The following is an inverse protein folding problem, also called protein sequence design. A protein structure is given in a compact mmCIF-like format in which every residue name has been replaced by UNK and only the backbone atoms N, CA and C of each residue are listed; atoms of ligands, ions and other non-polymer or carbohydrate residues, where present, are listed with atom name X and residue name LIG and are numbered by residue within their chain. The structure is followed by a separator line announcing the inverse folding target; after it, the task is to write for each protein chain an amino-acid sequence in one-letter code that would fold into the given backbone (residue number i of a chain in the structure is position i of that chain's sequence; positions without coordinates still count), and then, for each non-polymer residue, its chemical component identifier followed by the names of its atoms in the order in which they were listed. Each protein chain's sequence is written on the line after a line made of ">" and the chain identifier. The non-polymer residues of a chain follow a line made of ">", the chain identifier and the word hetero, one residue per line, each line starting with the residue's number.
data_IF_362157820471
#
_entry.id   IF_362157820471
#
_cell.length_a   1.000
_cell.length_b   1.000
_cell.length_c   1.000
_cell.angle_alpha   90.00
_cell.angle_beta   90.00
_cell.angle_gamma   90.00
#
_symmetry.space_group_name_H-M   'P 1'
#
loop_
_entity.id
_entity.type
_entity.pdbx_description
1 polymer ?
#
# COMPACT_ATOMS: atom_id res chain seq x y z
N UNK A 1 14.49 11.41 -4.11
CA UNK A 1 14.31 9.49 -3.19
C UNK A 1 13.05 10.34 -2.43
N UNK A 2 11.80 9.76 -2.75
CA UNK A 2 10.69 9.51 -1.92
C UNK A 2 10.97 8.54 -1.14
N UNK A 3 10.46 8.59 -0.38
CA UNK A 3 10.85 7.94 1.05
C UNK A 3 10.45 6.50 1.19
N UNK A 4 9.64 6.49 0.25
CA UNK A 4 9.11 4.88 -0.27
C UNK A 4 9.69 4.21 -0.59
N UNK A 5 10.99 4.39 -1.80
CA UNK A 5 11.79 3.92 -2.23
C UNK A 5 13.16 3.09 -1.69
N UNK A 6 12.96 3.80 -0.62
CA UNK A 6 13.70 2.54 0.51
C UNK A 6 13.38 0.80 0.68
N UNK A 7 13.95 0.30 0.18
CA UNK A 7 13.15 -1.20 0.13
C UNK A 7 12.93 -1.50 1.88
N UNK A 8 13.30 -0.91 2.68
CA UNK A 8 13.12 -0.91 4.14
C UNK A 8 12.22 0.34 4.59
N UNK A 9 11.26 0.94 3.86
CA UNK A 9 10.63 1.78 4.46
C UNK A 9 9.03 1.41 4.81
N UNK A 10 8.48 1.15 5.57
CA UNK A 10 7.65 0.66 6.40
C UNK A 10 6.64 2.11 5.95
N UNK A 11 5.37 1.93 5.47
CA UNK A 11 4.48 2.89 5.57
C UNK A 11 3.34 2.53 6.64
N UNK A 12 2.39 3.41 6.75
CA UNK A 12 1.04 3.56 7.56
C UNK A 12 0.18 2.77 6.34
N UNK A 13 -1.09 2.21 7.03
CA UNK A 13 -2.49 1.86 5.44
C UNK A 13 -2.63 3.39 5.36
N UNK A 14 -2.89 4.26 6.26
CA UNK A 14 -2.91 6.21 5.92
C UNK A 14 -1.97 6.56 4.71
N UNK A 15 -0.66 6.41 5.12
CA UNK A 15 0.22 7.10 3.88
C UNK A 15 0.47 6.28 2.73
N UNK A 16 -0.27 4.80 2.36
CA UNK A 16 -0.47 3.98 1.66
C UNK A 16 -1.62 4.29 0.80
N UNK A 17 -2.84 4.90 1.68
CA UNK A 17 -4.45 5.25 0.85
C UNK A 17 -3.92 6.15 0.28
N UNK A 18 -3.54 7.34 0.66
CA UNK A 18 -2.56 8.82 0.11
C UNK A 18 -1.85 8.64 -1.12
N UNK A 19 -0.65 7.81 -0.80
CA UNK A 19 0.02 7.75 -2.04
C UNK A 19 -0.73 6.82 -3.61
N UNK A 20 -1.38 6.24 -3.09
CA UNK A 20 -2.62 5.42 -4.05
C UNK A 20 -3.43 6.23 -4.48
N UNK A 21 -4.03 6.93 -3.91
CA UNK A 21 -5.23 8.09 -4.11
C UNK A 21 -4.38 9.37 -5.76
N UNK A 22 -3.18 10.11 -5.00
CA UNK A 22 -2.31 10.11 -6.17
C UNK A 22 -1.99 9.91 -7.66
N UNK A 23 -2.45 8.70 -7.41
CA UNK A 23 -2.32 7.54 -8.70
C UNK A 23 -3.72 7.23 -9.39
N UNK A 24 -4.69 7.99 -8.64
CA UNK A 24 -6.01 7.20 -9.14
C UNK A 24 -6.78 5.94 -8.48
N UNK A 25 -5.88 5.41 -8.05
CA UNK A 25 -6.38 4.37 -6.91
C UNK A 25 -6.91 4.37 -5.67
N UNK A 26 -8.09 3.84 -5.85
CA UNK A 26 -9.09 3.87 -4.69
C UNK A 26 -8.61 2.86 -4.18
N UNK A 27 -7.67 2.83 -2.75
CA UNK A 27 -6.76 1.94 -2.06
C UNK A 27 -7.86 1.49 -0.58
N UNK A 28 -8.23 0.58 0.17
CA UNK A 28 -8.83 0.44 1.46
C UNK A 28 -7.78 -0.62 1.75
N UNK A 29 -7.88 -0.69 3.68
CA UNK A 29 -7.79 -1.81 4.48
C UNK A 29 -8.52 -2.95 4.03
N UNK A 30 -8.20 -3.90 4.20
CA UNK A 30 -9.89 -4.99 4.39
C UNK A 30 -9.19 -5.47 5.35
N UNK A 31 -10.31 -5.32 6.55
CA UNK A 31 -10.53 -5.64 8.07
C UNK A 31 -10.53 -7.38 8.41
N UNK A 32 -10.10 -7.92 7.14
CA UNK A 32 -10.10 -9.94 7.62
C UNK A 32 -8.68 -9.98 7.79
N UNK A 33 -8.03 -9.23 7.40
CA UNK A 33 -6.29 -9.58 7.34
C UNK A 33 -5.04 -8.63 7.14
N UNK A 34 -5.80 -7.34 7.50
CA UNK A 34 -5.51 -6.03 7.31
C UNK A 34 -4.27 -5.69 5.59
N UNK A 35 -4.98 -6.41 4.99
CA UNK A 35 -4.23 -6.23 3.48
C UNK A 35 -4.86 -5.02 3.09
N UNK A 36 -3.88 -4.47 1.94
CA UNK A 36 -3.98 -3.17 1.33
C UNK A 36 -5.15 -3.64 -0.09
N UNK A 37 -6.58 -3.47 -0.61
CA UNK A 37 -6.70 -3.33 -1.78
C UNK A 37 -7.02 -2.53 -2.45
N UNK A 38 -6.74 -2.84 -3.94
CA UNK A 38 -7.96 -1.78 -4.65
C UNK A 38 -9.72 -2.01 -4.51
N UNK A 39 -10.06 -1.48 -4.24
CA UNK A 39 -11.55 -1.35 -4.37
C UNK A 39 -12.39 -1.34 -5.95
N UNK A 40 -11.65 -0.88 -6.87
CA UNK A 40 -12.22 -1.01 -8.09
C UNK A 40 -11.79 -2.41 -8.65
N UNK A 41 -10.79 -3.09 -8.45
CA UNK A 41 -10.66 -4.42 -8.70
C UNK A 41 -10.93 -5.84 -8.29
N UNK A 42 -10.40 -5.43 -6.73
CA UNK A 42 -10.52 -6.29 -5.16
C UNK A 42 -8.94 -7.06 -5.68
N UNK A 43 -8.40 -6.54 -6.23
CA UNK A 43 -7.09 -6.76 -6.12
C UNK A 43 -6.06 -6.85 -4.76
N UNK A 44 -5.31 -7.31 -4.37
CA UNK A 44 -4.50 -6.97 -3.12
C UNK A 44 -3.31 -6.21 -3.67
N UNK A 45 -2.93 -5.00 -3.17
CA UNK A 45 -2.08 -4.12 -3.36
C UNK A 45 -0.75 -4.56 -2.33
N UNK A 46 -0.81 -4.86 -1.00
CA UNK A 46 0.20 -5.12 -0.34
C UNK A 46 -0.33 -6.24 0.98
N UNK A 47 0.47 -6.51 1.38
CA UNK A 47 -0.05 -6.91 2.99
C UNK A 47 0.55 -6.63 3.96
N UNK A 48 -0.21 -6.16 5.13
CA UNK A 48 0.32 -5.70 6.11
C UNK A 48 1.24 -6.36 7.06
N UNK A 49 2.26 -6.34 7.61
CA UNK A 49 3.49 -7.12 8.46
C UNK A 49 2.24 -6.80 10.07
N UNK A 50 3.57 -7.70 10.97
CA UNK A 50 2.53 -7.88 12.08
C UNK A 50 2.42 -6.84 13.04
N UNK A 51 2.86 -5.29 12.73
CA UNK A 51 2.44 -4.04 12.89
C UNK A 51 1.81 -3.61 12.36
N UNK A 52 0.91 -4.02 11.80
CA UNK A 52 0.06 -3.21 10.75
C UNK A 52 0.54 -2.47 9.58
N UNK A 53 2.02 -2.66 9.45
CA UNK A 53 2.84 -1.29 8.56
C UNK A 53 2.87 -2.17 7.28
N UNK A 54 2.94 -1.58 5.86
CA UNK A 54 3.07 -1.88 4.32
C UNK A 54 4.16 -1.61 4.06
N UNK A 55 5.26 -2.41 2.95
CA UNK A 55 6.19 -2.15 3.01
C UNK A 55 6.12 -0.94 1.54
N UNK A 56 6.76 -0.32 1.40
CA UNK A 56 6.23 0.62 0.58
C UNK A 56 7.47 0.47 -1.11
N UNK A 57 8.08 -0.55 -0.82
CA UNK A 57 8.42 -1.75 -1.95
C UNK A 57 7.44 -1.95 -2.99
N UNK A 58 6.18 -2.94 -2.29
CA UNK A 58 5.55 -3.70 -2.72
C UNK A 58 3.87 -2.61 -3.23
N UNK A 59 3.88 -1.77 -2.40
CA UNK A 59 2.62 -0.50 -2.92
C UNK A 59 3.22 -0.42 -4.29
N UNK A 60 4.16 0.62 -4.15
CA UNK A 60 5.29 0.95 -5.38
C UNK A 60 5.01 0.14 -6.82
N UNK A 61 5.86 -1.46 -6.41
CA UNK A 61 5.75 -2.22 -7.47
C UNK A 61 4.56 -2.37 -7.85
N UNK A 62 3.24 -2.74 -7.07
CA UNK A 62 1.80 -2.94 -7.78
C UNK A 62 1.41 -1.69 -8.62
N UNK A 63 1.93 -0.29 -8.20
CA UNK A 63 1.91 1.22 -9.05
C UNK A 63 2.31 1.15 -10.34
N UNK A 64 3.88 -0.03 -10.32
CA UNK A 64 4.27 -0.25 -11.70
C UNK A 64 5.76 0.84 -11.87
N UNK A 65 6.28 1.39 -10.46
CA UNK A 65 7.68 1.96 -10.27
C UNK A 65 8.53 0.72 -10.11
#
# INVERSE_FOLDING_TARGET
>A
MRYWEACEAQVTGEEAIDECRIHLVEAVVRGADSALIDVQTDDVIAYADEAGEYFGADILGWLGY
#
